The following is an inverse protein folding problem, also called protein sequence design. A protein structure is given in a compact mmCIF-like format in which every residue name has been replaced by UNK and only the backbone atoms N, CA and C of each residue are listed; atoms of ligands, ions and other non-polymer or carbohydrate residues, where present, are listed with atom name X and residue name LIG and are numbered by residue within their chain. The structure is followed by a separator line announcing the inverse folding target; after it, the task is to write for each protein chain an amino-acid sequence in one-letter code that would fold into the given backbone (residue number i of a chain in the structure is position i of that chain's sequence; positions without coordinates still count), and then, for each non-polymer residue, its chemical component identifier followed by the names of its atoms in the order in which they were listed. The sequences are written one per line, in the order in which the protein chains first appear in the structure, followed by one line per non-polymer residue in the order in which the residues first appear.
data_IF_124109374392
#
_entry.id   IF_124109374392
#
_cell.length_a   1.000
_cell.length_b   1.000
_cell.length_c   1.000
_cell.angle_alpha   90.00
_cell.angle_beta   90.00
_cell.angle_gamma   90.00
#
_symmetry.space_group_name_H-M   'P 1'
#
loop_
_entity.id
_entity.type
_entity.pdbx_description
1 polymer ?
#
# COMPACT_ATOMS: atom_id res chain seq x y z
N UNK A 1 -6.40 -4.79 14.62
CA UNK A 1 -6.68 -3.93 13.65
C UNK A 1 -8.03 -3.62 14.12
N UNK A 2 -8.09 -1.99 14.72
CA UNK A 2 -8.99 -1.41 15.62
C UNK A 2 -10.54 -1.84 14.77
N UNK A 3 -12.10 -1.73 15.90
CA UNK A 3 -12.99 -1.89 15.01
C UNK A 3 -13.73 -1.21 14.11
N UNK A 4 -13.32 0.00 14.59
CA UNK A 4 -13.02 1.21 13.61
C UNK A 4 -12.72 1.01 11.76
N UNK A 5 -11.89 0.28 11.68
CA UNK A 5 -10.80 0.36 10.61
C UNK A 5 -11.42 -1.14 10.05
N UNK A 6 -11.88 -2.55 10.63
CA UNK A 6 -12.62 -2.90 9.70
C UNK A 6 -14.07 -2.34 9.09
N UNK A 7 -14.63 -1.64 10.14
CA UNK A 7 -16.02 -0.78 9.64
C UNK A 7 -15.78 0.02 8.66
N UNK A 8 -14.66 0.70 8.23
CA UNK A 8 -14.24 1.54 7.29
C UNK A 8 -13.82 0.51 5.98
N UNK A 9 -13.34 -0.39 6.33
CA UNK A 9 -12.90 -1.46 5.27
C UNK A 9 -14.40 -2.29 4.28
N UNK A 10 -14.95 -2.21 5.18
CA UNK A 10 -15.91 -3.07 4.74
C UNK A 10 -17.32 -1.99 3.68
N UNK A 11 -17.03 -0.60 4.78
CA UNK A 11 -17.91 0.49 3.84
C UNK A 11 -17.36 0.50 2.43
N UNK A 12 -15.82 0.76 2.54
CA UNK A 12 -15.72 0.92 0.99
C UNK A 12 -15.38 -0.53 -0.24
N UNK A 13 -15.87 -1.81 0.68
CA UNK A 13 -16.21 -2.73 -0.56
C UNK A 13 -17.56 -2.70 -0.57
N UNK A 14 -18.28 -2.01 0.11
CA UNK A 14 -19.58 -1.82 -0.82
C UNK A 14 -19.65 -0.54 -1.32
N UNK A 15 -19.16 0.58 -1.08
CA UNK A 15 -19.14 2.07 -2.19
C UNK A 15 -18.24 2.26 -2.93
N UNK A 16 -17.35 1.33 -3.13
CA UNK A 16 -15.84 1.69 -3.94
C UNK A 16 -15.91 0.54 -4.75
N UNK A 17 -15.63 0.73 -6.36
CA UNK A 17 -14.97 0.03 -7.34
C UNK A 17 -13.65 -0.65 -6.62
N UNK A 18 -13.94 -2.17 -6.85
CA UNK A 18 -12.87 -3.18 -6.65
C UNK A 18 -11.25 -2.86 -6.81
N UNK A 19 -11.29 -1.77 -8.09
CA UNK A 19 -10.40 -1.19 -8.29
C UNK A 19 -9.52 -0.29 -7.15
N UNK A 20 -10.26 0.19 -6.42
CA UNK A 20 -9.97 1.79 -5.28
C UNK A 20 -8.95 0.93 -4.25
N UNK A 21 -9.58 -0.15 -3.96
CA UNK A 21 -9.36 -1.22 -3.03
C UNK A 21 -8.12 -2.02 -3.51
N UNK A 22 -7.65 -2.40 -4.50
CA UNK A 22 -6.44 -2.76 -5.16
C UNK A 22 -5.45 -1.52 -4.98
N UNK A 23 -5.46 -0.57 -5.07
CA UNK A 23 -4.39 0.37 -4.59
C UNK A 23 -3.89 0.54 -3.10
N UNK A 24 -4.66 0.22 -2.32
CA UNK A 24 -3.83 0.30 -0.85
C UNK A 24 -3.02 -0.06 -0.25
N UNK A 25 -2.65 -0.70 -0.70
CA UNK A 25 -1.02 -2.07 -0.13
C UNK A 25 -0.30 -1.08 -1.80
N UNK A 26 -0.48 -0.44 -2.59
CA UNK A 26 0.45 0.24 -3.00
C UNK A 26 1.02 1.66 -3.01
N UNK A 27 -0.16 1.83 -1.85
CA UNK A 27 0.09 3.35 -1.02
C UNK A 27 0.39 3.18 0.26
N UNK A 28 0.32 2.14 0.87
CA UNK A 28 0.96 1.60 2.28
C UNK A 28 2.29 1.87 2.03
N UNK A 29 2.88 1.18 1.30
CA UNK A 29 4.65 1.37 1.27
C UNK A 29 5.32 2.93 1.14
N UNK A 30 4.63 3.96 0.50
CA UNK A 30 4.69 4.97 0.30
C UNK A 30 4.39 5.90 1.60
N UNK A 31 3.34 5.76 1.89
CA UNK A 31 3.14 6.28 3.46
C UNK A 31 3.92 6.01 4.54
N UNK A 32 4.68 4.55 4.56
CA UNK A 32 5.61 3.85 5.13
C UNK A 32 6.72 4.54 5.45
N UNK A 33 7.56 5.16 4.21
CA UNK A 33 8.47 5.46 3.96
C UNK A 33 8.58 7.40 4.42
N UNK A 34 7.42 7.56 4.09
CA UNK A 34 7.11 8.96 4.09
C UNK A 34 7.04 9.34 5.76
N UNK A 35 6.44 8.96 6.68
CA UNK A 35 6.48 8.55 7.69
C UNK A 35 7.36 8.15 8.61
N UNK A 36 8.22 7.29 8.43
CA UNK A 36 9.75 6.59 8.54
C UNK A 36 10.47 7.78 8.87
N UNK A 37 10.87 8.28 7.59
CA UNK A 37 11.69 9.51 7.00
C UNK A 37 11.04 10.50 7.68
N UNK A 38 10.21 11.08 7.83
CA UNK A 38 9.72 12.59 8.76
C UNK A 38 10.02 12.83 9.80
N UNK A 39 9.03 11.01 10.74
CA UNK A 39 8.99 11.22 11.89
C UNK A 39 9.99 10.56 12.44
N UNK A 40 10.82 9.49 11.92
CA UNK A 40 11.67 8.51 12.45
C UNK A 40 13.34 9.07 12.31
N UNK A 41 13.04 10.21 11.20
CA UNK A 41 14.64 10.60 10.68
C UNK A 41 15.41 9.11 10.19
N UNK A 42 14.45 8.21 9.75
CA UNK A 42 15.29 6.88 9.49
C UNK A 42 16.53 7.63 7.75
N UNK A 43 17.56 7.20 8.11
CA UNK A 43 18.40 7.59 6.67
C UNK A 43 17.86 6.82 5.90
N UNK A 44 17.91 7.24 4.59
CA UNK A 44 17.18 6.37 3.09
C UNK A 44 18.30 5.85 2.45
N UNK A 45 18.55 4.69 3.31
CA UNK A 45 19.58 3.94 2.56
C UNK A 45 19.58 2.99 1.51
N UNK A 46 20.08 2.56 0.49
CA UNK A 46 20.07 1.76 -0.67
C UNK A 46 19.21 0.86 -0.35
N UNK A 47 19.26 0.15 0.64
CA UNK A 47 18.66 -1.02 0.98
C UNK A 47 16.99 -1.07 1.39
N UNK A 48 17.04 0.21 1.84
CA UNK A 48 15.35 0.61 2.16
C UNK A 48 14.76 0.66 1.39
N UNK A 49 15.52 1.37 -0.63
CA UNK A 49 15.27 2.07 -1.48
C UNK A 49 15.09 0.85 -2.53
N UNK A 50 15.82 -0.10 -2.65
CA UNK A 50 15.54 -1.54 -3.37
C UNK A 50 14.74 -2.26 -2.52
N UNK A 51 14.93 -2.86 -1.21
CA UNK A 51 13.00 -3.15 -0.62
C UNK A 51 11.75 -2.69 -0.83
N UNK A 52 11.49 -1.55 -1.20
CA UNK A 52 10.60 -0.33 -1.54
C UNK A 52 10.41 -1.15 -3.03
N UNK A 53 11.60 -0.90 -3.58
CA UNK A 53 11.32 -1.39 -5.51
C UNK A 53 11.09 -2.66 -5.87
N UNK A 54 11.07 -3.39 -4.95
CA UNK A 54 11.08 -5.30 -5.32
C UNK A 54 9.09 -5.09 -4.83
N UNK A 55 8.79 -4.44 -3.71
CA UNK A 55 7.43 -4.86 -3.44
C UNK A 55 7.24 -3.93 -4.13
N UNK A 56 6.78 -2.95 -4.78
CA UNK A 56 6.26 -1.96 -5.87
C UNK A 56 6.09 -2.57 -6.79
N UNK A 57 7.33 -3.17 -7.69
CA UNK A 57 7.20 -4.44 -8.25
C UNK A 57 6.05 -5.43 -8.55
N UNK A 58 6.31 -6.21 -7.38
CA UNK A 58 5.31 -7.41 -7.35
C UNK A 58 3.99 -6.77 -6.86
N UNK A 59 3.93 -5.61 -6.02
CA UNK A 59 2.50 -5.22 -6.20
C UNK A 59 1.82 -4.41 -7.61
N UNK A 60 2.48 -4.00 -8.42
CA UNK A 60 1.96 -3.58 -9.52
C UNK A 60 1.84 -4.92 -10.73
N UNK A 61 2.54 -6.17 -10.74
CA UNK A 61 2.72 -7.10 -11.37
C UNK A 61 0.73 -8.17 -10.93
N UNK A 62 0.63 -7.76 -9.19
CA UNK A 62 0.27 -8.59 -8.51
C UNK A 62 -1.11 -7.61 -9.42
N UNK A 63 -1.69 -6.35 -9.30
CA UNK A 63 -2.60 -5.21 -9.52
C UNK A 63 -2.97 -5.32 -11.35
N UNK A 64 -1.70 -6.07 -11.90
CA UNK A 64 -1.94 -5.99 -13.29
C UNK A 64 -2.79 -7.33 -13.81
N UNK A 65 -2.36 -8.53 -12.79
CA UNK A 65 -3.14 -9.81 -12.47
C UNK A 65 -4.71 -9.81 -12.73
N UNK A 66 -4.61 -9.23 -11.37
CA UNK A 66 -5.86 -8.70 -10.94
C UNK A 66 -6.93 -8.17 -11.98
N UNK A 67 -6.47 -6.92 -12.39
CA UNK A 67 -7.09 -6.28 -13.69
C UNK A 67 -7.64 -7.23 -14.95
N UNK A 68 -6.80 -8.28 -15.32
CA UNK A 68 -7.06 -9.13 -16.22
C UNK A 68 -7.77 -10.04 -16.00
N UNK A 69 -9.09 -9.98 -15.07
CA UNK A 69 -9.90 -11.05 -14.72
C UNK A 69 -11.24 -10.01 -13.92
#
# INVERSE_FOLDING_TARGET
GSVIGFLLYFYLIKNVDAMKVALIPVITPVFAIFIGHTVNNEPLSATLWLGTGIVLIGLILFQWRFKSR
#
